data_IF_055644010883
#
_entry.id   IF_055644010883
#
_cell.length_a   1.000
_cell.length_b   1.000
_cell.length_c   1.000
_cell.angle_alpha   90.00
_cell.angle_beta   90.00
_cell.angle_gamma   90.00
#
_symmetry.space_group_name_H-M   'P 1'
#
loop_
_entity.id
_entity.type
_entity.pdbx_description
1 polymer ?
#
# COMPACT_ATOMS: atom_id res chain seq x y z
N UNK A 1 -5.77 -17.64 -18.82
CA UNK A 1 -5.09 -17.46 -20.18
C UNK A 1 -5.83 -16.57 -20.58
N UNK A 2 -7.26 -16.53 -20.69
CA UNK A 2 -8.15 -15.43 -21.97
C UNK A 2 -8.38 -14.34 -21.29
N UNK A 3 -8.49 -13.93 -19.52
CA UNK A 3 -8.66 -13.03 -18.91
C UNK A 3 -7.10 -12.06 -19.43
N UNK A 4 -5.94 -12.62 -18.91
CA UNK A 4 -4.88 -12.08 -19.21
C UNK A 4 -4.51 -11.75 -20.70
N UNK A 5 -5.19 -12.37 -21.96
CA UNK A 5 -5.93 -11.92 -23.31
C UNK A 5 -6.44 -10.56 -23.48
N UNK A 6 -7.59 -11.04 -22.71
CA UNK A 6 -8.67 -9.80 -22.78
C UNK A 6 -8.55 -9.16 -22.44
N UNK A 7 -7.98 -8.63 -21.25
CA UNK A 7 -7.86 -7.23 -20.48
C UNK A 7 -6.33 -6.90 -20.13
N UNK A 8 -5.19 -7.62 -20.89
CA UNK A 8 -4.20 -6.88 -20.89
C UNK A 8 -3.47 -5.92 -20.86
N UNK A 9 -3.83 -5.42 -22.01
CA UNK A 9 -3.69 -3.51 -22.22
C UNK A 9 -3.97 -2.90 -21.25
N UNK A 10 -4.99 -2.97 -20.50
CA UNK A 10 -5.44 -2.15 -19.78
C UNK A 10 -4.92 -2.80 -17.97
N UNK A 11 -5.11 -3.72 -17.88
CA UNK A 11 -4.78 -4.47 -16.50
C UNK A 11 -3.56 -4.44 -15.99
N UNK A 12 -2.58 -4.50 -16.98
CA UNK A 12 -0.95 -5.00 -17.51
C UNK A 12 -0.58 -4.13 -17.12
N UNK A 13 -0.58 -2.45 -17.29
CA UNK A 13 0.16 -1.73 -17.17
C UNK A 13 0.34 -0.81 -16.05
N UNK A 14 -0.88 -1.04 -14.81
CA UNK A 14 -0.95 -0.23 -13.42
C UNK A 14 0.00 -1.26 -12.62
N UNK A 15 -0.30 -2.69 -13.22
CA UNK A 15 1.08 -3.92 -12.51
C UNK A 15 2.21 -4.01 -12.89
N UNK A 16 2.62 -3.23 -14.21
CA UNK A 16 3.83 -3.78 -14.56
C UNK A 16 4.72 -1.98 -13.74
N UNK A 17 3.76 -0.71 -13.25
CA UNK A 17 4.36 0.28 -13.24
C UNK A 17 4.52 -0.03 -11.37
N UNK A 18 3.15 -0.53 -10.97
CA UNK A 18 3.78 -1.33 -9.70
C UNK A 18 5.14 -1.80 -9.43
N UNK A 19 5.64 -2.78 -10.11
CA UNK A 19 7.16 -3.46 -10.18
C UNK A 19 7.95 -2.49 -10.15
N UNK A 20 7.76 -1.64 -11.00
CA UNK A 20 8.69 -1.04 -11.05
C UNK A 20 8.97 0.56 -10.41
N UNK A 21 8.02 0.84 -9.73
CA UNK A 21 7.85 2.27 -8.98
C UNK A 21 7.87 1.92 -7.31
N UNK A 22 7.34 0.77 -6.81
CA UNK A 22 6.77 0.74 -5.54
C UNK A 22 7.53 -0.63 -5.06
N UNK A 23 7.59 -2.01 -5.64
CA UNK A 23 8.09 -2.90 -4.87
C UNK A 23 9.56 -2.62 -5.07
N UNK A 24 10.12 -2.11 -6.27
CA UNK A 24 11.75 -1.46 -6.40
C UNK A 24 12.04 -0.69 -4.57
N UNK A 25 11.50 0.01 -4.55
CA UNK A 25 11.44 1.20 -3.74
C UNK A 25 11.79 0.21 -2.11
N UNK A 26 9.78 -0.59 -1.91
CA UNK A 26 10.05 -0.82 -0.75
C UNK A 26 11.25 -2.44 -0.66
N UNK A 27 11.06 -3.44 -1.36
CA UNK A 27 12.12 -4.15 -1.31
C UNK A 27 13.87 -4.06 -1.32
N UNK A 28 13.89 -2.89 -1.65
CA UNK A 28 15.42 -2.40 -1.56
C UNK A 28 15.61 -1.12 0.00
N UNK A 29 14.70 -0.42 0.16
CA UNK A 29 14.03 0.50 1.31
C UNK A 29 14.06 -0.86 2.74
N UNK A 30 13.59 -1.82 2.71
CA UNK A 30 13.61 -3.04 3.98
C UNK A 30 14.83 -4.06 4.16
N UNK A 31 15.19 -3.77 3.24
CA UNK A 31 17.28 -4.12 3.05
C UNK A 31 17.89 -3.07 4.17
N UNK A 32 17.71 -2.09 3.46
CA UNK A 32 18.45 -1.09 4.34
C UNK A 32 17.88 -0.99 5.62
N UNK A 33 16.55 -1.32 6.12
CA UNK A 33 15.90 -0.84 7.02
C UNK A 33 16.38 -1.82 8.43
N UNK A 34 17.13 -3.21 7.69
CA UNK A 34 17.00 -3.88 8.87
C UNK A 34 18.83 -3.82 9.11
N UNK A 35 19.53 -3.63 7.94
CA UNK A 35 20.90 -3.77 7.99
C UNK A 35 21.51 -2.40 8.30
N UNK A 36 20.89 -1.10 7.91
CA UNK A 36 21.23 -0.07 7.84
C UNK A 36 21.50 0.57 9.43
N UNK A 37 21.17 -0.53 10.21
CA UNK A 37 21.20 0.62 11.58
C UNK A 37 22.82 1.02 12.38
N UNK A 38 23.84 0.06 11.98
CA UNK A 38 25.24 0.72 12.47
C UNK A 38 25.76 0.90 11.39
N UNK A 39 25.20 1.48 10.36
CA UNK A 39 26.06 1.99 8.89
C UNK A 39 24.94 3.44 8.45
N UNK A 40 24.40 3.63 8.84
CA UNK A 40 23.45 4.88 8.89
C UNK A 40 23.40 5.76 9.75
N UNK A 41 23.77 7.10 9.30
CA UNK A 41 22.69 8.16 10.56
C UNK A 41 21.88 7.91 10.69
N UNK A 42 21.19 8.25 12.41
CA UNK A 42 19.76 8.81 12.66
C UNK A 42 18.78 8.77 11.16
N UNK A 43 19.08 10.46 10.81
CA UNK A 43 17.65 10.64 9.80
C UNK A 43 18.18 9.96 8.65
N UNK A 44 19.35 9.20 8.13
CA UNK A 44 19.19 8.82 6.84
C UNK A 44 18.13 7.03 7.24
N UNK A 45 18.29 6.84 8.35
CA UNK A 45 17.55 5.63 8.89
C UNK A 45 16.06 5.58 9.21
N UNK A 46 15.79 6.74 9.24
CA UNK A 46 14.51 7.17 9.50
C UNK A 46 13.93 7.80 8.34
N UNK A 47 14.66 8.31 7.19
CA UNK A 47 14.75 8.39 5.38
C UNK A 47 14.09 7.46 4.83
N UNK A 48 14.92 6.24 5.51
CA UNK A 48 15.05 4.70 4.63
C UNK A 48 13.23 4.21 5.28
N UNK A 49 13.11 4.47 6.47
CA UNK A 49 11.61 3.85 6.54
C UNK A 49 10.41 4.74 6.31
N UNK A 50 10.64 5.75 5.93
CA UNK A 50 9.58 6.92 5.56
C UNK A 50 9.64 6.13 4.14
N UNK A 51 10.63 6.37 3.72
CA UNK A 51 10.55 5.52 2.12
C UNK A 51 9.70 4.44 1.90
N UNK A 52 10.14 3.59 2.65
CA UNK A 52 9.63 1.89 2.53
C UNK A 52 7.81 2.49 2.73
N UNK A 53 7.82 3.26 3.85
CA UNK A 53 6.16 3.32 4.34
C UNK A 53 5.71 3.97 3.00
N UNK A 54 6.38 5.03 2.37
CA UNK A 54 5.75 5.17 0.89
C UNK A 54 5.71 4.91 -0.14
N UNK A 55 6.42 3.55 -0.50
CA UNK A 55 7.09 2.37 -1.01
C UNK A 55 5.43 1.68 -1.44
N UNK A 56 5.34 1.30 0.33
CA UNK A 56 4.05 0.11 0.50
C UNK A 56 2.80 0.67 0.01
N UNK A 57 2.52 2.32 0.20
CA UNK A 57 1.39 2.75 -0.28
C UNK A 57 1.42 2.96 -1.59
N UNK A 58 2.31 3.27 -2.01
CA UNK A 58 1.93 3.26 -3.92
C UNK A 58 1.94 1.83 -4.45
N UNK A 59 1.99 0.71 -3.68
CA UNK A 59 1.87 -0.62 -4.52
C UNK A 59 0.40 -0.48 -3.60
N UNK A 60 -0.20 0.04 -3.17
CA UNK A 60 -1.51 -0.49 -2.17
C UNK A 60 -2.00 0.76 -3.60
N UNK A 61 -1.83 1.78 -4.02
CA UNK A 61 -2.27 2.53 -5.21
C UNK A 61 -2.44 1.56 -6.30
N UNK A 62 -1.06 1.15 -7.13
CA UNK A 62 -1.37 0.42 -8.40
C UNK A 62 -2.43 -1.00 -7.89
N UNK A 63 -2.15 -1.43 -7.62
CA UNK A 63 -2.60 -2.30 -7.29
C UNK A 63 -4.68 -2.38 -7.30
N UNK A 64 -5.03 -1.11 -7.07
CA UNK A 64 -6.01 -0.77 -6.59
C UNK A 64 -6.85 -0.03 -7.49
N UNK A 65 -5.93 0.67 -8.30
CA UNK A 65 -6.27 1.13 -9.78
C UNK A 65 -6.22 -0.03 -10.61
N UNK A 66 -5.86 -0.93 -10.60
CA UNK A 66 -6.14 -2.48 -11.96
C UNK A 66 -7.61 -3.07 -11.18
N UNK A 67 -7.87 -2.81 -10.03
CA UNK A 67 -8.71 -3.48 -9.34
C UNK A 67 -9.51 -2.65 -9.21
N UNK A 68 -9.96 -1.16 -8.97
CA UNK A 68 -10.70 -0.36 -9.21
C UNK A 68 -11.68 -0.15 -10.95
N UNK A 69 -10.74 -0.58 -12.10
CA UNK A 69 -10.81 -0.70 -13.38
C UNK A 69 -11.73 -1.93 -13.48
N UNK A 70 -11.29 -3.18 -12.51
CA UNK A 70 -12.07 -4.23 -12.96
C UNK A 70 -13.80 -3.95 -12.62
N UNK A 71 -13.80 -3.46 -11.52
CA UNK A 71 -15.44 -3.30 -11.14
C UNK A 71 -15.75 -2.18 -11.80
N UNK A 72 -15.19 -0.69 -12.27
CA UNK A 72 -15.61 0.39 -13.25
C UNK A 72 -15.00 0.66 -14.62
N UNK A 73 -14.60 0.09 -15.68
CA UNK A 73 -13.82 -0.12 -16.86
C UNK A 73 -13.87 1.10 -17.68
N UNK A 74 -14.11 2.44 -17.13
CA UNK A 74 -13.79 3.68 -17.96
C UNK A 74 -12.19 3.47 -18.41
N UNK A 75 -12.31 4.46 -19.39
CA UNK A 75 -10.90 4.86 -20.61
C UNK A 75 -10.36 3.28 -21.40
N UNK A 76 -11.51 2.42 -22.07
CA UNK A 76 -10.97 1.34 -22.35
C UNK A 76 -11.97 0.76 -23.11
N UNK A 77 -11.88 0.25 -24.20
CA UNK A 77 -12.69 0.11 -25.56
C UNK A 77 -12.58 -1.11 -26.14
N UNK A 78 -13.56 -1.86 -26.49
CA UNK A 78 -13.47 -2.82 -27.53
C UNK A 78 -13.38 -3.10 -28.53
N UNK A 79 -11.79 -3.88 -29.22
CA UNK A 79 -11.56 -4.10 -30.43
C UNK A 79 -11.88 -5.11 -31.27
N UNK A 80 -12.65 -4.99 -32.32
CA UNK A 80 -12.83 -6.65 -33.01
C UNK A 80 -12.13 -6.31 -33.66
N UNK A 81 -10.88 -6.67 -33.80
CA UNK A 81 -9.93 -6.62 -35.09
C UNK A 81 -8.64 -7.59 -33.66
N UNK A 82 -8.84 -7.47 -32.77
CA UNK A 82 -7.60 -7.89 -31.78
C UNK A 82 -8.51 -8.94 -30.62
N UNK A 83 -9.42 -8.76 -31.34
CA UNK A 83 -10.71 -9.36 -30.29
C UNK A 83 -9.95 -9.47 -28.38
N UNK A 84 -9.68 -8.13 -28.02
CA UNK A 84 -9.44 -7.55 -26.78
C UNK A 84 -10.11 -5.88 -26.12
N UNK A 85 -9.98 -5.99 -25.20
CA UNK A 85 -10.22 -4.43 -24.44
C UNK A 85 -9.10 -4.11 -24.98
N UNK A 86 -9.04 -2.45 -25.17
CA UNK A 86 -8.06 -1.89 -25.35
C UNK A 86 -7.42 -0.27 -24.47
N UNK A 87 -7.10 -0.06 -24.43
CA UNK A 87 -6.50 1.04 -23.27
C UNK A 87 -6.98 2.59 -24.69
N UNK A 88 -7.67 3.43 -24.04
CA UNK A 88 -8.07 4.61 -24.63
C UNK A 88 -7.64 5.76 -23.55
N UNK A 89 -8.14 5.55 -23.03
CA UNK A 89 -7.36 7.08 -21.64
C UNK A 89 -6.68 6.23 -20.51
N UNK A 90 -5.63 5.92 -19.98
CA UNK A 90 -4.80 5.66 -18.66
C UNK A 90 -5.26 7.24 -17.88
N UNK A 91 -5.13 7.97 -18.13
CA UNK A 91 -5.58 9.06 -17.26
C UNK A 91 -7.36 8.60 -16.35
N UNK A 92 -7.99 8.28 -16.95
CA UNK A 92 -9.42 7.58 -17.22
C UNK A 92 -9.29 6.99 -15.92
N UNK A 93 -8.27 5.76 -16.78
CA UNK A 93 -7.92 4.52 -15.28
C UNK A 93 -7.67 4.72 -13.64
N UNK A 94 -6.37 5.86 -13.86
CA UNK A 94 -5.81 6.42 -12.66
C UNK A 94 -6.48 7.02 -11.78
N UNK A 95 -7.32 8.06 -12.38
CA UNK A 95 -8.30 8.78 -11.80
C UNK A 95 -10.18 8.22 -11.81
N UNK A 96 -10.03 6.37 -11.86
CA UNK A 96 -11.08 6.01 -11.62
C UNK A 96 -11.96 6.37 -10.03
N UNK A 97 -13.18 7.17 -9.77
CA UNK A 97 -13.71 7.67 -8.30
C UNK A 97 -13.70 6.21 -7.61
N UNK A 98 -13.81 5.07 -8.41
CA UNK A 98 -13.81 3.45 -7.47
C UNK A 98 -12.47 3.38 -7.09
N UNK A 99 -11.40 3.26 -7.86
CA UNK A 99 -9.78 2.93 -7.79
C UNK A 99 -9.47 4.17 -6.62
N UNK A 100 -10.17 5.05 -6.32
CA UNK A 100 -9.63 6.13 -4.93
C UNK A 100 -10.42 5.45 -3.68
N UNK A 101 -11.91 5.54 -3.88
CA UNK A 101 -12.80 5.15 -2.76
C UNK A 101 -12.03 3.84 -2.23
N UNK A 102 -11.81 3.14 -3.21
CA UNK A 102 -10.69 1.42 -2.49
C UNK A 102 -9.17 1.74 -1.96
N UNK A 103 -8.66 2.99 -2.47
CA UNK A 103 -7.10 2.88 -2.07
C UNK A 103 -7.63 3.34 -0.64
N UNK A 104 -8.14 4.71 -0.81
CA UNK A 104 -8.57 5.38 1.24
C UNK A 104 -9.23 4.04 1.46
N UNK A 105 -10.00 3.44 1.53
CA UNK A 105 -10.52 2.63 2.64
C UNK A 105 -9.10 1.13 2.73
N UNK A 106 -9.13 1.16 1.59
CA UNK A 106 -8.27 -0.45 1.99
C UNK A 106 -6.88 0.08 2.81
N UNK A 107 -6.20 1.09 2.58
CA UNK A 107 -5.05 1.34 3.15
C UNK A 107 -5.85 1.96 4.67
N UNK A 108 -6.35 2.87 4.95
CA UNK A 108 -7.08 3.26 6.31
C UNK A 108 -6.86 1.53 6.79
N UNK A 109 -8.05 1.06 6.23
CA UNK A 109 -7.97 -0.27 7.41
C UNK A 109 -6.94 -1.57 7.67
N UNK A 110 -5.63 -1.05 6.54
CA UNK A 110 -4.39 -1.52 6.88
C UNK A 110 -3.48 -0.76 7.76
N UNK A 111 -3.65 0.30 8.12
CA UNK A 111 -3.47 1.54 9.38
C UNK A 111 -4.02 0.99 10.49
N UNK A 112 -5.11 0.82 10.56
CA UNK A 112 -6.20 0.02 11.86
C UNK A 112 -5.53 -1.36 12.11
N UNK A 113 -5.56 -2.00 11.33
CA UNK A 113 -5.16 -3.41 11.40
C UNK A 113 -3.73 -3.65 11.98
N UNK A 114 -2.79 -2.79 11.78
CA UNK A 114 -1.45 -2.65 12.53
C UNK A 114 -1.22 -1.70 13.66
N UNK A 115 -2.12 -1.12 13.56
CA UNK A 115 -2.24 0.13 14.78
C UNK A 115 -2.76 -0.69 16.09
N UNK A 116 -4.05 -2.08 15.84
CA UNK A 116 -4.74 -2.66 16.62
C UNK A 116 -3.67 -3.78 16.99
N UNK A 117 -3.03 -4.44 16.35
CA UNK A 117 -1.60 -5.17 16.51
C UNK A 117 -1.08 -4.48 17.46
N UNK A 118 -0.38 -3.53 17.43
CA UNK A 118 0.62 -2.79 18.34
C UNK A 118 -0.04 -2.86 19.83
N UNK A 119 -1.61 -2.27 19.59
CA UNK A 119 -2.36 -2.18 20.96
C UNK A 119 -2.22 -3.12 21.82
N UNK A 120 -3.22 -4.32 20.75
CA UNK A 120 -3.27 -5.55 21.54
C UNK A 120 -2.06 -6.22 22.23
N UNK A 121 -0.68 -6.05 21.68
CA UNK A 121 0.14 -6.90 22.11
C UNK A 121 0.90 -6.03 23.51
N UNK A 122 0.96 -4.33 23.28
CA UNK A 122 0.99 -3.60 24.57
C UNK A 122 0.15 -3.63 25.79
N UNK A 123 -1.11 -3.99 25.42
CA UNK A 123 -1.92 -4.26 26.33
C UNK A 123 -2.25 -5.19 27.11
N UNK A 124 -1.37 -6.47 26.43
CA UNK A 124 -1.00 -7.94 27.14
C UNK A 124 -0.04 -7.44 28.10
N UNK A 125 1.34 -6.62 27.46
CA UNK A 125 2.37 -6.55 28.61
C UNK A 125 2.26 -5.82 29.83
N UNK A 126 1.06 -4.82 29.60
CA UNK A 126 0.62 -3.90 31.12
C UNK A 126 -0.29 -5.05 31.42
N UNK A 127 -1.15 -6.04 30.96
CA UNK A 127 -1.91 -6.67 32.13
C UNK A 127 -0.64 -7.75 32.78
N UNK A 128 0.33 -7.81 31.99
CA UNK A 128 1.17 -9.25 32.82
C UNK A 128 2.57 -8.10 33.76
N UNK A 129 2.13 -6.83 33.14
CA UNK A 129 3.37 -5.71 34.69
C UNK A 129 4.61 -6.17 33.98
N UNK A 130 5.03 -6.67 32.63
CA UNK A 130 6.31 -6.87 31.78
C UNK A 130 6.74 -5.35 31.31
N UNK A 131 7.86 -4.83 31.20
CA UNK A 131 8.31 -3.66 30.32
C UNK A 131 7.49 -2.55 30.36
N UNK A 132 6.91 -1.71 31.37
CA UNK A 132 5.70 -1.19 31.26
C UNK A 132 5.78 0.13 30.44
N UNK A 133 7.18 0.59 30.70
CA UNK A 133 7.26 1.75 29.77
C UNK A 133 8.12 1.90 29.08
N UNK A 134 8.10 0.45 28.03
CA UNK A 134 8.30 0.56 26.81
C UNK A 134 6.68 0.08 26.15
N UNK A 135 5.81 -0.85 26.71
CA UNK A 135 4.39 -0.77 26.27
C UNK A 135 3.44 0.45 26.41
N UNK A 136 3.78 1.28 27.42
CA UNK A 136 3.49 2.97 27.12
C UNK A 136 3.38 3.24 26.04
N UNK A 137 4.63 3.43 25.94
CA UNK A 137 4.91 4.25 24.41
C UNK A 137 4.63 4.00 23.35
N UNK A 138 4.41 2.55 23.23
CA UNK A 138 3.99 1.72 21.88
C UNK A 138 2.49 2.13 21.92
N UNK A 139 1.50 1.94 23.28
CA UNK A 139 0.27 1.78 23.04
C UNK A 139 -0.07 3.22 23.03
N UNK A 140 0.70 4.33 23.20
CA UNK A 140 0.23 5.87 22.80
C UNK A 140 0.09 6.41 21.30
N UNK A 141 1.36 5.88 21.13
CA UNK A 141 1.59 5.93 19.57
C UNK A 141 0.80 5.19 18.62
N UNK A 142 0.48 3.98 18.73
CA UNK A 142 -0.23 2.84 18.45
C UNK A 142 -2.15 3.32 18.32
N UNK A 143 -2.41 4.15 19.22
CA UNK A 143 -3.69 4.25 19.77
C UNK A 143 -3.91 5.67 19.07
N UNK A 144 -2.80 6.98 18.62
CA UNK A 144 -3.30 7.99 18.35
C UNK A 144 -3.16 7.79 16.90
N UNK A 145 -2.24 6.76 16.13
CA UNK A 145 -2.08 6.71 15.02
C UNK A 145 -3.27 5.93 14.01
N UNK A 146 -3.73 4.96 15.29
CA UNK A 146 -4.78 4.22 15.05
C UNK A 146 -6.36 4.86 15.08
N UNK A 147 -6.40 5.82 16.28
CA UNK A 147 -7.98 6.38 15.79
C UNK A 147 -8.15 7.72 14.66
N UNK A 148 -6.82 8.35 14.13
CA UNK A 148 -6.45 8.88 12.74
C UNK A 148 -6.69 8.38 11.82
N UNK A 149 -6.65 6.85 11.54
CA UNK A 149 -6.95 6.21 10.68
C UNK A 149 -7.91 5.59 10.59
N UNK A 150 -8.86 5.42 11.71
CA UNK A 150 -10.63 5.30 11.10
C UNK A 150 -11.21 6.28 10.84
N UNK A 151 -11.09 8.09 11.18
CA UNK A 151 -11.70 9.02 10.38
C UNK A 151 -11.26 8.79 8.91
#
# INVERSE_FOLDING_TARGET
AYYSHYVGDIFGAPLAIEGLMAFFLESTMIGLFFFGWDRLKKEHHLLVTLLMAIGTNLSALWILIANGWMQNPVGSEFSYITMRMEMVDFWAVVFNPVAQAKFVHTVSAGYVTGSMFVLSISSWYLLKRRDVEFAKRSFRVAAAFGLASVL
#
